data_IF_771802564142
#
_entry.id   IF_771802564142
#
_cell.length_a   1.000
_cell.length_b   1.000
_cell.length_c   1.000
_cell.angle_alpha   90.00
_cell.angle_beta   90.00
_cell.angle_gamma   90.00
#
_symmetry.space_group_name_H-M   'P 1'
#
loop_
_entity.id
_entity.type
_entity.pdbx_description
1 polymer ?
#
# COMPACT_ATOMS: atom_id res chain seq x y z
N UNK A 1 20.15 16.90 1.32
CA UNK A 1 20.34 15.89 0.95
C UNK A 1 21.63 15.63 2.43
N UNK A 2 20.59 15.17 3.42
CA UNK A 2 20.94 14.42 4.93
C UNK A 2 21.27 12.92 4.02
N UNK A 3 22.23 12.68 4.73
CA UNK A 3 22.07 10.58 5.31
C UNK A 3 21.61 10.31 6.27
N UNK A 4 20.90 9.61 6.18
CA UNK A 4 20.22 8.80 7.09
C UNK A 4 19.71 7.53 7.51
N UNK A 5 21.30 6.70 8.01
CA UNK A 5 21.89 5.36 8.02
C UNK A 5 21.14 4.56 9.41
N UNK A 6 20.43 3.70 9.04
CA UNK A 6 20.01 2.41 9.95
C UNK A 6 21.09 1.91 10.52
N UNK A 7 20.52 0.66 11.03
CA UNK A 7 21.67 0.21 12.16
C UNK A 7 21.03 -1.61 11.53
N UNK A 8 22.20 -2.35 12.01
CA UNK A 8 21.85 -3.72 11.78
C UNK A 8 20.72 -4.43 12.19
N UNK A 9 19.50 -3.82 12.69
CA UNK A 9 18.65 -4.43 13.27
C UNK A 9 17.19 -3.64 13.27
N UNK A 10 16.02 -3.89 13.36
CA UNK A 10 14.86 -3.41 12.72
C UNK A 10 14.51 -1.63 12.91
N UNK A 11 14.29 -0.98 12.04
CA UNK A 11 14.61 0.62 12.43
C UNK A 11 13.16 1.09 11.71
N UNK A 12 13.01 2.66 12.01
CA UNK A 12 12.10 3.19 11.46
C UNK A 12 12.51 4.81 11.03
N UNK A 13 12.93 4.55 9.54
CA UNK A 13 13.45 5.42 9.30
C UNK A 13 12.59 6.84 8.47
N UNK A 14 13.25 7.85 8.88
CA UNK A 14 12.14 9.28 8.51
C UNK A 14 13.47 10.34 7.74
N UNK A 15 12.57 10.40 7.13
CA UNK A 15 13.68 11.46 5.88
C UNK A 15 12.93 12.72 6.31
N UNK A 16 13.30 13.78 5.41
CA UNK A 16 13.39 15.40 5.95
C UNK A 16 12.29 15.58 4.43
N UNK A 17 12.06 17.18 4.32
CA UNK A 17 11.79 17.86 3.47
C UNK A 17 12.58 18.26 1.68
N UNK A 18 13.73 17.97 2.23
CA UNK A 18 14.99 18.13 1.36
C UNK A 18 15.19 16.67 1.02
N UNK A 19 15.84 16.30 -0.57
CA UNK A 19 16.19 15.17 -1.06
C UNK A 19 16.93 14.64 0.43
N UNK A 20 16.95 13.09 0.20
CA UNK A 20 18.04 12.81 1.36
C UNK A 20 18.55 11.29 0.94
N UNK A 21 19.41 10.57 1.75
CA UNK A 21 20.25 9.05 1.22
C UNK A 21 19.64 8.04 2.31
N UNK A 22 18.81 7.66 1.97
CA UNK A 22 18.55 6.52 3.34
C UNK A 22 18.75 4.96 3.18
N UNK A 23 20.26 4.37 4.06
CA UNK A 23 20.36 3.06 3.41
C UNK A 23 19.75 2.33 5.25
N UNK A 24 18.92 1.31 5.08
CA UNK A 24 18.43 0.71 5.72
C UNK A 24 19.09 -0.21 6.72
N UNK A 25 20.07 -0.99 5.72
CA UNK A 25 20.95 -2.13 6.54
C UNK A 25 20.64 -3.23 6.05
N UNK A 26 20.50 -3.90 7.20
CA UNK A 26 20.27 -5.34 7.71
C UNK A 26 18.82 -5.68 8.36
N UNK A 27 18.01 -6.51 8.35
CA UNK A 27 16.48 -7.00 9.09
C UNK A 27 15.68 -6.41 8.39
N UNK A 28 14.68 -6.73 8.83
CA UNK A 28 13.37 -5.89 8.15
C UNK A 28 12.48 -4.74 8.76
N UNK A 29 13.32 -3.87 7.99
CA UNK A 29 12.95 -2.11 8.48
C UNK A 29 11.92 -1.18 8.06
N UNK A 30 11.67 -0.30 7.78
CA UNK A 30 10.93 0.85 7.33
C UNK A 30 11.56 1.94 6.98
N UNK A 31 11.48 2.45 5.81
CA UNK A 31 12.23 3.97 5.43
C UNK A 31 11.14 4.82 5.04
N UNK A 32 10.85 5.91 5.31
CA UNK A 32 10.13 7.00 4.41
C UNK A 32 11.09 7.93 4.16
N UNK A 33 10.87 8.47 2.69
CA UNK A 33 11.97 9.90 2.37
C UNK A 33 11.36 11.22 2.56
N UNK A 34 9.90 10.95 2.81
CA UNK A 34 8.97 12.41 3.02
C UNK A 34 9.04 13.77 1.72
N UNK A 35 10.09 13.99 1.77
CA UNK A 35 10.00 15.29 0.23
C UNK A 35 11.03 15.39 0.06
N UNK A 36 11.60 15.99 -0.88
CA UNK A 36 12.49 15.99 -2.63
C UNK A 36 13.00 14.49 -2.97
N UNK A 37 13.93 14.66 -3.89
CA UNK A 37 14.09 13.41 -4.68
C UNK A 37 15.26 12.63 -3.45
N UNK A 38 14.52 11.55 -3.41
CA UNK A 38 15.33 10.79 -2.77
C UNK A 38 16.32 9.66 -3.19
N UNK A 39 16.83 8.95 -2.17
CA UNK A 39 17.54 7.54 -2.75
C UNK A 39 17.22 7.02 -0.89
N UNK A 40 16.40 5.56 -1.52
CA UNK A 40 16.11 4.71 -0.55
C UNK A 40 17.02 3.42 -0.96
N UNK A 41 17.74 2.55 0.05
CA UNK A 41 18.16 1.57 -0.17
C UNK A 41 17.44 0.54 0.87
N UNK A 42 17.04 -0.89 0.60
CA UNK A 42 16.34 -1.74 1.64
C UNK A 42 17.79 -2.37 2.24
N UNK A 43 18.58 -3.12 1.53
CA UNK A 43 19.73 -3.66 1.16
C UNK A 43 19.36 -4.97 1.74
N UNK A 44 18.89 -6.02 2.98
CA UNK A 44 19.19 -6.92 3.26
C UNK A 44 17.71 -7.37 4.28
N UNK A 45 16.76 -7.71 3.74
CA UNK A 45 15.60 -8.21 4.50
C UNK A 45 14.35 -7.19 4.02
N UNK A 46 13.15 -8.34 4.43
CA UNK A 46 11.64 -8.02 3.44
C UNK A 46 11.88 -6.32 4.49
N UNK A 47 11.96 -5.86 3.52
CA UNK A 47 11.58 -4.33 3.85
C UNK A 47 10.07 -3.77 3.39
N UNK A 48 10.00 -2.62 4.14
CA UNK A 48 8.92 -1.90 3.84
C UNK A 48 9.45 -0.22 3.11
N UNK A 49 9.44 0.41 1.90
CA UNK A 49 10.22 1.25 0.94
C UNK A 49 8.57 2.45 0.72
N UNK A 50 9.66 3.81 0.95
CA UNK A 50 8.35 4.76 0.58
C UNK A 50 9.14 6.17 0.14
N UNK A 51 9.00 6.43 -1.42
CA UNK A 51 9.59 7.50 -1.62
C UNK A 51 9.08 8.73 -1.04
N UNK A 52 7.66 9.29 -1.31
CA UNK A 52 7.09 10.28 -1.06
C UNK A 52 6.90 11.25 -2.11
N UNK A 53 7.39 12.68 -1.83
CA UNK A 53 7.59 13.26 -2.56
C UNK A 53 8.40 13.49 -3.49
N UNK A 54 8.57 13.61 -4.90
CA UNK A 54 10.03 13.85 -5.31
C UNK A 54 10.25 12.63 -6.70
N UNK A 55 11.20 13.17 -7.47
CA UNK A 55 10.99 11.95 -8.17
C UNK A 55 12.49 11.28 -7.46
N UNK A 56 11.76 9.91 -6.99
CA UNK A 56 12.43 9.22 -6.46
C UNK A 56 13.74 8.42 -6.90
N UNK A 57 14.61 7.40 -5.84
CA UNK A 57 15.11 6.40 -6.53
C UNK A 57 15.25 5.01 -5.28
N UNK A 58 15.13 4.66 -5.56
CA UNK A 58 14.24 3.04 -4.74
C UNK A 58 14.85 2.02 -4.68
N UNK A 59 15.79 1.48 -4.42
CA UNK A 59 16.44 -0.25 -4.13
C UNK A 59 15.88 -1.22 -3.22
N UNK A 60 14.89 -1.99 -3.37
CA UNK A 60 14.44 -3.28 -2.51
C UNK A 60 15.84 -3.92 -1.96
N UNK A 61 16.56 -5.15 -2.59
CA UNK A 61 17.62 -5.11 -2.35
C UNK A 61 17.90 -7.09 -2.07
N UNK A 62 17.93 -7.24 -0.72
CA UNK A 62 17.48 -8.76 -1.02
C UNK A 62 16.52 -9.21 0.26
N UNK A 63 15.42 -10.48 -0.19
CA UNK A 63 14.43 -10.72 0.36
C UNK A 63 13.23 -10.12 -0.46
N UNK A 64 12.05 -10.43 0.32
CA UNK A 64 10.67 -9.76 0.03
C UNK A 64 10.49 -8.05 -0.18
N UNK A 65 10.34 -7.71 -0.91
CA UNK A 65 10.40 -6.14 -0.19
C UNK A 65 8.88 -5.67 -0.43
N UNK A 66 8.20 -4.36 0.16
CA UNK A 66 7.37 -3.55 -0.50
C UNK A 66 7.83 -2.40 -0.67
N UNK A 67 7.90 -1.88 -2.23
CA UNK A 67 8.30 -0.36 -1.94
C UNK A 67 6.75 0.67 -3.30
N UNK A 68 6.71 1.25 -2.36
CA UNK A 68 5.79 2.72 -3.03
C UNK A 68 6.78 3.79 -3.38
N UNK A 69 6.91 4.30 -4.06
CA UNK A 69 7.54 5.61 -5.14
C UNK A 69 6.39 6.63 -4.58
N UNK A 70 5.35 7.21 -4.90
CA UNK A 70 4.68 8.44 -4.43
C UNK A 70 4.34 9.30 -5.24
N UNK A 71 4.74 10.41 -5.03
CA UNK A 71 4.46 11.57 -5.97
C UNK A 71 5.23 11.84 -6.89
N UNK A 72 5.95 11.76 -8.03
CA UNK A 72 7.29 11.36 -8.59
C UNK A 72 7.06 11.02 -10.40
N UNK A 73 8.64 10.91 -10.25
CA UNK A 73 8.73 9.91 -12.21
C UNK A 73 9.96 9.11 -11.17
N UNK A 74 9.52 8.28 -10.56
CA UNK A 74 10.18 7.55 -9.81
C UNK A 74 10.91 6.50 -10.47
N UNK A 75 12.41 6.21 -9.92
CA UNK A 75 13.26 4.89 -10.47
C UNK A 75 12.67 3.78 -9.56
N UNK A 76 12.39 2.57 -9.32
CA UNK A 76 11.62 1.53 -8.67
C UNK A 76 12.95 -0.13 -9.24
N UNK A 77 13.45 -0.26 -8.05
CA UNK A 77 14.02 -1.33 -8.21
C UNK A 77 13.97 -2.37 -7.03
N UNK A 78 13.06 -4.08 -7.19
CA UNK A 78 13.02 -4.58 -6.53
C UNK A 78 14.43 -5.46 -5.95
N UNK A 79 15.46 -5.69 -7.45
CA UNK A 79 16.88 -6.31 -6.95
C UNK A 79 16.66 -8.07 -7.04
N UNK A 80 16.40 -8.52 -5.78
CA UNK A 80 16.33 -10.00 -5.03
C UNK A 80 15.01 -10.36 -4.51
N UNK A 81 14.33 -10.75 -5.18
CA UNK A 81 12.94 -11.08 -3.87
C UNK A 81 11.71 -11.71 -4.86
N UNK A 82 10.70 -11.61 -3.48
CA UNK A 82 9.46 -11.53 -4.27
C UNK A 82 8.22 -10.60 -4.28
N UNK A 83 8.73 -9.30 -4.87
CA UNK A 83 8.77 -7.81 -4.49
C UNK A 83 7.40 -7.49 -4.87
N UNK A 84 6.64 -6.30 -4.25
CA UNK A 84 5.44 -5.62 -4.09
C UNK A 84 5.57 -4.17 -4.53
N UNK A 85 5.69 -3.89 -5.91
CA UNK A 85 6.18 -2.63 -6.44
C UNK A 85 4.56 -1.80 -6.81
N UNK A 86 4.93 -0.41 -6.18
CA UNK A 86 3.86 0.56 -6.58
C UNK A 86 4.10 2.13 -6.65
N UNK A 87 4.15 2.48 -8.06
CA UNK A 87 4.70 3.40 -8.27
C UNK A 87 3.67 5.17 -8.16
N UNK A 88 2.10 4.82 -7.86
CA UNK A 88 1.74 5.67 -7.27
C UNK A 88 1.24 6.93 -8.43
N UNK A 89 2.03 7.79 -8.30
CA UNK A 89 1.63 8.80 -9.05
C UNK A 89 2.37 9.95 -9.84
N UNK A 90 2.14 9.29 -11.30
CA UNK A 90 3.19 10.48 -12.26
C UNK A 90 3.64 9.34 -13.05
N UNK A 91 4.95 8.87 -13.39
CA UNK A 91 5.22 7.91 -14.52
C UNK A 91 6.69 7.10 -14.22
N UNK A 92 6.51 6.16 -13.77
CA UNK A 92 7.38 5.62 -12.65
C UNK A 92 8.48 4.62 -14.10
N UNK A 93 9.51 4.43 -13.57
CA UNK A 93 10.38 3.30 -14.31
C UNK A 93 10.77 1.90 -12.80
N UNK A 94 10.04 1.17 -13.26
CA UNK A 94 9.83 -0.26 -12.34
C UNK A 94 10.57 -1.26 -12.58
N UNK A 95 11.50 -1.92 -11.92
CA UNK A 95 11.97 -3.24 -12.55
C UNK A 95 12.04 -4.05 -11.49
N UNK A 96 11.34 -5.37 -11.66
CA UNK A 96 10.92 -6.45 -10.87
C UNK A 96 12.22 -6.90 -9.86
N UNK A 97 12.94 -7.43 -10.68
CA UNK A 97 14.56 -8.35 -10.64
C UNK A 97 14.48 -9.49 -10.68
N UNK A 98 15.24 -10.20 -9.31
CA UNK A 98 15.09 -11.62 -9.85
C UNK A 98 14.05 -11.99 -8.88
N UNK A 99 13.11 -12.53 -9.05
CA UNK A 99 11.59 -12.57 -7.96
C UNK A 99 10.38 -13.43 -8.97
N UNK A 100 9.25 -13.52 -8.47
CA UNK A 100 7.75 -13.87 -8.71
C UNK A 100 7.25 -12.69 -8.26
N UNK A 101 7.58 -11.28 -9.22
CA UNK A 101 7.39 -10.45 -8.78
C UNK A 101 5.59 -9.78 -8.95
N UNK A 102 5.55 -8.67 -7.88
CA UNK A 102 3.70 -7.92 -8.02
C UNK A 102 3.99 -6.73 -8.60
N UNK A 103 3.68 -6.07 -9.84
CA UNK A 103 3.27 -5.12 -10.05
C UNK A 103 1.35 -4.49 -9.99
N UNK A 104 1.52 -3.11 -8.58
CA UNK A 104 0.34 -2.75 -8.86
C UNK A 104 0.07 -1.51 -10.34
N UNK A 105 -1.08 -1.27 -11.29
CA UNK A 105 -1.45 -0.57 -11.73
C UNK A 105 -3.06 -0.66 -11.44
N UNK A 106 -3.47 0.51 -11.59
CA UNK A 106 -5.21 0.62 -11.51
C UNK A 106 -5.37 2.24 -11.36
N UNK A 107 -6.32 2.53 -11.20
CA UNK A 107 -6.91 3.83 -11.01
C UNK A 107 -7.26 4.39 -9.22
N UNK A 108 -7.03 5.87 -9.36
CA UNK A 108 -7.14 6.17 -7.96
C UNK A 108 -8.38 7.03 -8.46
N UNK A 109 -9.71 6.96 -7.08
CA UNK A 109 -10.42 7.32 -7.27
C UNK A 109 -10.93 9.27 -7.70
N UNK A 110 -10.94 9.42 -8.87
CA UNK A 110 -11.18 10.72 -8.87
C UNK A 110 -10.30 11.58 -9.27
N UNK A 111 -8.91 10.74 -8.80
CA UNK A 111 -7.69 11.50 -9.42
C UNK A 111 -6.76 10.78 -10.43
N UNK A 112 -5.69 11.10 -11.06
CA UNK A 112 -5.34 10.71 -12.05
C UNK A 112 -4.81 10.04 -11.40
N UNK A 113 -4.66 8.64 -12.75
CA UNK A 113 -3.62 7.48 -12.34
C UNK A 113 -2.14 7.33 -12.04
N UNK A 114 -1.51 6.21 -12.00
CA UNK A 114 -0.30 5.80 -12.30
C UNK A 114 -0.30 6.03 -14.08
N UNK A 115 -1.47 6.19 -14.74
CA UNK A 115 -1.35 6.70 -16.03
C UNK A 115 -1.94 8.00 -16.29
N UNK A 116 -1.74 8.87 -16.91
CA UNK A 116 -2.42 10.08 -17.73
C UNK A 116 -3.49 9.88 -18.97
N UNK A 117 -3.88 10.27 -19.57
CA UNK A 117 -4.30 10.53 -21.05
C UNK A 117 -3.45 10.59 -22.10
N UNK A 118 -2.11 10.60 -22.01
CA UNK A 118 -1.05 10.20 -23.10
C UNK A 118 -0.46 9.15 -23.03
N UNK A 119 -0.16 8.14 -23.59
CA UNK A 119 0.71 7.06 -23.34
C UNK A 119 2.52 7.76 -23.27
N UNK A 120 3.11 9.02 -22.86
CA UNK A 120 3.83 9.46 -22.40
C UNK A 120 3.84 9.79 -20.96
N UNK A 121 2.64 9.48 -20.18
CA UNK A 121 2.43 9.80 -19.08
C UNK A 121 2.05 8.24 -18.15
N UNK A 122 2.37 7.06 -18.68
CA UNK A 122 2.39 6.00 -18.15
C UNK A 122 3.35 4.99 -17.89
N UNK A 123 3.21 4.34 -16.48
CA UNK A 123 4.85 3.30 -16.18
C UNK A 123 5.02 2.66 -17.14
N UNK A 124 6.96 3.06 -16.98
CA UNK A 124 7.42 1.76 -17.79
C UNK A 124 7.89 0.67 -16.78
N UNK A 125 7.18 -0.51 -17.02
CA UNK A 125 7.64 -1.81 -16.28
C UNK A 125 8.81 -2.74 -17.16
N UNK A 126 9.96 -2.80 -16.58
CA UNK A 126 11.52 -3.11 -17.55
C UNK A 126 11.21 -4.57 -18.07
N UNK A 127 10.59 -5.24 -17.11
CA UNK A 127 11.38 -6.56 -17.00
C UNK A 127 10.16 -7.65 -17.20
N UNK A 128 9.33 -7.47 -16.79
CA UNK A 128 7.90 -8.06 -16.41
C UNK A 128 7.85 -9.54 -17.57
N UNK A 129 7.71 -10.88 -16.67
CA UNK A 129 7.77 -12.28 -17.01
C UNK A 129 8.84 -12.48 -16.71
N UNK A 130 9.95 -12.04 -15.82
CA UNK A 130 11.11 -12.72 -14.99
C UNK A 130 10.10 -13.80 -14.09
N UNK A 131 10.66 -14.65 -13.91
CA UNK A 131 9.82 -16.17 -12.68
C UNK A 131 8.27 -16.01 -13.30
N UNK A 132 7.48 -15.60 -12.67
CA UNK A 132 6.01 -15.85 -12.19
C UNK A 132 4.82 -15.02 -12.04
N UNK A 133 5.97 -13.36 -12.75
CA UNK A 133 5.40 -11.93 -12.38
C UNK A 133 4.33 -11.88 -12.79
N UNK A 134 3.30 -10.81 -11.84
CA UNK A 134 1.81 -10.46 -11.88
C UNK A 134 1.51 -9.16 -11.90
N UNK A 135 0.65 -8.63 -12.51
CA UNK A 135 0.18 -7.39 -12.41
C UNK A 135 -1.04 -7.16 -11.79
N UNK A 136 -1.32 -6.75 -10.77
CA UNK A 136 -1.83 -6.34 -9.56
C UNK A 136 -3.20 -4.97 -9.91
N UNK A 137 -4.06 -5.54 -10.15
CA UNK A 137 -5.40 -4.57 -10.51
C UNK A 137 -5.90 -3.76 -9.53
N UNK A 138 -5.77 -2.33 -9.29
CA UNK A 138 -6.17 -1.85 -8.19
C UNK A 138 -7.23 -0.61 -8.25
N UNK A 139 -7.65 0.66 -7.29
CA UNK A 139 -8.60 0.97 -7.63
C UNK A 139 -10.34 0.09 -7.98
N UNK A 140 -10.20 -0.45 -8.00
CA UNK A 140 -11.74 -1.41 -8.23
C UNK A 140 -11.66 -1.84 -9.58
N UNK A 141 -10.32 -1.53 -10.97
CA UNK A 141 -10.28 -1.94 -11.86
C UNK A 141 -10.26 -3.39 -12.35
N UNK A 142 -11.20 -3.51 -12.61
CA UNK A 142 -11.47 -5.27 -13.55
C UNK A 142 -10.54 -5.42 -14.79
N UNK A 143 -10.40 -7.00 -14.99
CA UNK A 143 -9.47 -7.25 -16.32
C UNK A 143 -10.32 -6.80 -17.74
N UNK A 144 -11.39 -7.66 -17.69
CA UNK A 144 -12.66 -7.05 -18.72
C UNK A 144 -12.58 -5.36 -18.98
N UNK A 145 -12.08 -4.39 -18.28
CA UNK A 145 -12.23 -3.00 -18.55
C UNK A 145 -10.75 -2.79 -19.26
N UNK A 146 -9.59 -3.68 -19.27
CA UNK A 146 -8.73 -2.92 -19.87
C UNK A 146 -8.56 -3.46 -21.55
N UNK A 147 -8.19 -2.02 -21.98
CA UNK A 147 -7.74 -2.18 -23.38
C UNK A 147 -5.95 -2.67 -23.56
N UNK A 148 -5.84 -3.83 -23.93
CA UNK A 148 -4.31 -4.28 -23.50
C UNK A 148 -3.43 -4.24 -25.33
N UNK A 149 -2.87 -3.31 -25.51
CA UNK A 149 -2.31 -3.06 -26.92
C UNK A 149 -1.23 -2.90 -27.33
N UNK A 150 -0.79 -3.85 -28.18
CA UNK A 150 0.31 -4.48 -28.64
C UNK A 150 1.45 -3.76 -29.45
N UNK A 151 2.28 -3.01 -29.37
CA UNK A 151 3.42 -1.97 -29.56
C UNK A 151 4.71 -2.30 -29.40
N UNK A 152 5.31 -2.32 -30.75
CA UNK A 152 6.82 -2.66 -31.88
C UNK A 152 7.50 -3.26 -30.42
N UNK A 153 7.01 -4.83 -29.99
CA UNK A 153 8.22 -5.25 -28.92
C UNK A 153 7.53 -5.21 -27.65
N UNK A 154 6.68 -4.62 -27.26
CA UNK A 154 6.18 -3.94 -25.82
C UNK A 154 4.66 -4.24 -25.72
N UNK A 155 3.88 -3.82 -24.69
CA UNK A 155 2.68 -4.26 -24.60
C UNK A 155 2.21 -2.93 -23.68
N UNK A 156 1.29 -2.22 -24.08
CA UNK A 156 1.00 -0.91 -23.60
C UNK A 156 -0.90 -1.50 -23.17
N UNK A 157 -1.31 -0.89 -21.78
CA UNK A 157 -2.35 -1.17 -21.00
C UNK A 157 -2.84 0.08 -20.31
N UNK A 158 -4.07 0.22 -21.12
CA UNK A 158 -5.39 1.07 -21.16
C UNK A 158 -6.34 0.91 -20.38
N UNK A 159 -6.63 1.82 -19.69
CA UNK A 159 -7.76 1.73 -18.52
C UNK A 159 -9.43 1.84 -20.12
N UNK A 160 -9.78 0.90 -20.30
CA UNK A 160 -10.84 1.20 -21.34
C UNK A 160 -12.62 1.81 -21.23
N UNK A 161 -12.42 1.97 -20.11
CA UNK A 161 -13.15 3.04 -19.64
C UNK A 161 -13.36 4.36 -19.06
N UNK A 162 -12.07 5.07 -19.02
CA UNK A 162 -11.49 6.19 -18.61
C UNK A 162 -10.93 6.81 -19.99
N UNK A 163 -9.51 6.04 -20.24
CA UNK A 163 -8.99 5.87 -21.81
C UNK A 163 -7.67 6.36 -21.17
N UNK A 164 -7.00 6.19 -19.62
CA UNK A 164 -5.87 6.74 -19.21
C UNK A 164 -4.84 5.43 -19.61
N UNK A 165 -3.73 5.67 -19.93
CA UNK A 165 -2.93 4.55 -20.50
C UNK A 165 -1.52 4.31 -19.16
N UNK A 166 -1.91 2.91 -18.64
CA UNK A 166 -1.85 2.80 -16.77
C UNK A 166 -0.25 1.84 -17.10
N UNK A 167 0.20 1.56 -18.09
CA UNK A 167 1.71 0.73 -18.10
C UNK A 167 2.14 0.37 -19.51
N UNK A 168 3.28 0.54 -19.53
CA UNK A 168 4.03 0.17 -20.72
C UNK A 168 4.71 -1.47 -19.99
N UNK A 169 4.36 -2.45 -20.41
CA UNK A 169 5.29 -3.56 -20.05
C UNK A 169 6.23 -3.51 -21.17
N UNK A 170 7.56 -3.41 -21.19
CA UNK A 170 9.01 -3.36 -22.01
C UNK A 170 9.07 -5.18 -22.39
N UNK A 171 9.57 -5.71 -23.67
CA UNK A 171 9.49 -6.80 -24.21
C UNK A 171 8.31 -7.70 -24.11
N UNK A 172 7.45 -7.56 -23.14
CA UNK A 172 6.38 -8.12 -23.33
C UNK A 172 5.24 -7.98 -24.62
N UNK A 173 5.28 -9.29 -25.78
CA UNK A 173 4.15 -9.64 -26.26
C UNK A 173 3.05 -10.12 -26.27
N UNK A 174 2.68 -10.80 -25.38
CA UNK A 174 1.25 -11.45 -24.80
C UNK A 174 1.23 -11.14 -23.38
N UNK A 175 -0.19 -11.42 -23.09
CA UNK A 175 -0.81 -11.41 -21.83
C UNK A 175 -2.00 -12.33 -21.91
N UNK A 176 -2.19 -12.56 -20.81
CA UNK A 176 -3.47 -13.72 -20.88
C UNK A 176 -4.03 -13.46 -19.40
N UNK A 177 -5.18 -13.82 -19.00
CA UNK A 177 -6.09 -13.14 -17.29
C UNK A 177 -5.32 -14.42 -16.24
N UNK A 178 -4.36 -15.34 -16.75
CA UNK A 178 -3.33 -15.18 -16.74
C UNK A 178 -2.30 -14.21 -16.31
N UNK A 179 -0.93 -13.72 -15.49
CA UNK A 179 -0.45 -12.35 -15.29
C UNK A 179 -1.30 -11.62 -14.70
N UNK A 180 -2.30 -12.00 -14.68
CA UNK A 180 -2.97 -10.78 -13.79
C UNK A 180 -3.56 -11.23 -12.14
N UNK A 181 -3.68 -10.74 -11.31
CA UNK A 181 -4.47 -10.95 -9.86
C UNK A 181 -5.64 -9.65 -9.76
N UNK A 182 -6.40 -10.43 -8.77
CA UNK A 182 -6.86 -8.61 -7.72
C UNK A 182 -6.19 -9.02 -6.25
N UNK A 183 -6.09 -8.41 -5.95
CA UNK A 183 -5.45 -8.02 -4.93
C UNK A 183 -4.84 -8.89 -3.69
N UNK A 184 -5.36 -9.82 -3.84
CA UNK A 184 -5.18 -11.34 -3.08
C UNK A 184 -6.19 -12.74 -3.38
N UNK A 185 -5.29 -13.32 -4.30
CA UNK A 185 -6.12 -14.71 -4.61
C UNK A 185 -6.61 -14.94 -3.69
N UNK A 186 -7.62 -16.03 -3.98
CA UNK A 186 -8.62 -16.80 -2.56
C UNK A 186 -9.59 -16.60 -1.91
N UNK A 187 -9.42 -14.85 -1.40
CA UNK A 187 -10.53 -14.29 -1.10
C UNK A 187 -12.21 -14.04 -1.65
N UNK A 188 -13.35 -13.60 -1.08
CA UNK A 188 -14.22 -13.31 -1.62
C UNK A 188 -13.77 -11.75 -2.56
N UNK A 189 -14.51 -11.61 -3.43
CA UNK A 189 -14.28 -10.32 -4.29
C UNK A 189 -14.12 -8.95 -3.16
N UNK A 190 -13.37 -8.18 -3.06
CA UNK A 190 -13.05 -6.86 -2.48
C UNK A 190 -12.34 -7.09 -1.10
N UNK A 191 -12.21 -8.52 -0.67
CA UNK A 191 -11.61 -8.80 0.51
C UNK A 191 -9.69 -8.70 0.33
N UNK A 192 -9.01 -8.71 0.91
CA UNK A 192 -7.83 -8.41 0.98
C UNK A 192 -7.29 -9.94 2.06
N UNK A 193 -7.76 -9.72 3.03
CA UNK A 193 -7.23 -10.73 3.63
C UNK A 193 -8.48 -11.54 4.34
N UNK A 194 -8.33 -12.91 4.62
CA UNK A 194 -9.20 -13.29 5.11
C UNK A 194 -9.70 -12.84 6.49
N UNK A 195 -11.42 -13.25 6.61
CA UNK A 195 -11.97 -12.56 7.79
C UNK A 195 -11.10 -13.66 8.98
N UNK A 196 -10.66 -13.10 10.06
CA UNK A 196 -10.39 -14.20 10.78
C UNK A 196 -10.29 -13.35 12.09
N UNK A 197 -10.60 -12.49 12.65
CA UNK A 197 -11.31 -11.93 13.99
C UNK A 197 -12.65 -11.18 13.94
N UNK A 198 -13.82 -11.62 15.01
CA UNK A 198 -15.11 -10.62 15.27
C UNK A 198 -14.74 -10.02 16.26
N UNK A 199 -15.38 -8.15 16.15
CA UNK A 199 -15.42 -7.78 17.64
C UNK A 199 -16.86 -7.71 17.70
N UNK A 200 -17.23 -6.85 19.02
CA UNK A 200 -18.74 -7.20 19.24
C UNK A 200 -18.76 -5.71 20.04
N UNK A 201 -19.58 -4.57 19.31
CA UNK A 201 -19.87 -3.51 19.52
C UNK A 201 -21.37 -3.68 20.17
N UNK A 202 -21.40 -3.58 21.38
CA UNK A 202 -22.87 -3.33 21.98
C UNK A 202 -24.36 -4.37 21.26
N UNK A 203 -23.26 -5.41 21.30
CA UNK A 203 -23.96 -6.60 19.98
C UNK A 203 -23.95 -6.76 18.46
N UNK A 204 -23.14 -5.59 18.20
CA UNK A 204 -22.88 -5.48 16.63
C UNK A 204 -21.85 -6.30 16.41
N UNK A 205 -21.99 -7.25 15.66
CA UNK A 205 -20.91 -7.71 15.07
C UNK A 205 -20.26 -7.12 13.41
N UNK A 206 -18.77 -6.60 14.00
CA UNK A 206 -17.74 -6.57 12.79
C UNK A 206 -17.24 -7.95 12.51
N UNK A 207 -16.82 -7.96 10.90
CA UNK A 207 -16.01 -8.89 10.67
C UNK A 207 -14.57 -8.48 10.11
N UNK A 208 -13.85 -9.20 11.06
CA UNK A 208 -12.63 -8.37 11.15
C UNK A 208 -11.38 -9.02 9.92
N UNK A 209 -10.98 -8.39 8.90
CA UNK A 209 -9.43 -9.07 8.17
C UNK A 209 -8.65 -8.66 9.29
N UNK A 210 -7.39 -9.54 9.24
CA UNK A 210 -6.53 -9.14 10.55
C UNK A 210 -5.15 -9.00 9.46
N UNK A 211 -4.30 -7.88 9.56
CA UNK A 211 -2.91 -7.70 8.94
C UNK A 211 -2.28 -8.23 10.24
N UNK A 212 -1.17 -8.51 10.54
CA UNK A 212 -0.10 -9.24 11.09
C UNK A 212 1.74 -9.10 10.88
N UNK A 213 1.14 -8.89 9.48
CA UNK A 213 2.98 -9.20 8.53
C UNK A 213 2.96 -7.35 8.71
N UNK A 214 4.26 -6.57 8.86
CA UNK A 214 4.17 -5.27 8.48
C UNK A 214 3.88 -4.53 6.92
N UNK A 215 3.63 -6.00 6.00
CA UNK A 215 3.37 -5.54 4.49
C UNK A 215 1.78 -5.64 4.85
N UNK A 216 1.14 -6.38 5.39
CA UNK A 216 0.20 -6.60 5.44
C UNK A 216 -0.92 -5.23 5.86
N UNK A 217 0.51 -4.61 7.05
CA UNK A 217 -0.35 -3.31 7.91
C UNK A 217 0.35 -1.71 7.35
N UNK A 218 1.11 -2.18 6.71
CA UNK A 218 1.06 -1.29 5.46
C UNK A 218 0.69 -1.23 4.33
N UNK A 219 0.09 -1.80 3.96
CA UNK A 219 -1.41 -1.92 2.43
C UNK A 219 -2.54 -1.71 2.86
N UNK A 220 -2.72 -2.45 4.24
CA UNK A 220 -4.04 -1.65 5.19
C UNK A 220 -5.57 -1.89 4.73
N UNK A 221 -6.20 -0.66 4.25
CA UNK A 221 -7.21 -0.63 3.12
C UNK A 221 -7.16 -0.13 1.94
N UNK A 222 -5.42 0.26 1.40
CA UNK A 222 -5.39 1.17 0.36
C UNK A 222 -6.22 0.51 -0.26
N UNK A 223 -6.11 0.91 -1.62
CA UNK A 223 -7.12 0.84 -3.03
C UNK A 223 -8.18 0.22 -3.16
N UNK A 224 -9.38 0.28 -1.98
CA UNK A 224 -10.39 -0.14 -1.71
C UNK A 224 -11.37 1.16 -1.95
N UNK A 225 -12.42 0.76 -3.02
CA UNK A 225 -13.40 1.30 -3.41
C UNK A 225 -14.33 1.40 -2.53
N UNK A 226 -14.92 0.45 -1.48
CA UNK A 226 -15.86 0.54 -0.74
C UNK A 226 -15.40 -0.26 0.77
N UNK A 227 -16.32 -0.49 1.70
CA UNK A 227 -15.85 -1.46 2.98
C UNK A 227 -17.62 -1.31 3.37
N UNK A 228 -18.43 -2.54 3.57
CA UNK A 228 -19.41 -2.58 4.57
C UNK A 228 -19.20 -2.41 5.86
N UNK A 229 -20.90 -2.43 6.12
CA UNK A 229 -20.90 -1.72 7.54
C UNK A 229 -20.83 -2.89 8.94
N UNK A 230 -20.48 -3.95 8.37
CA UNK A 230 -20.55 -5.35 8.66
C UNK A 230 -18.83 -5.48 8.89
N UNK A 231 -18.21 -4.97 8.03
CA UNK A 231 -16.49 -5.20 7.97
C UNK A 231 -15.72 -4.11 8.25
N UNK A 232 -14.26 -4.33 8.57
CA UNK A 232 -13.38 -3.57 8.93
C UNK A 232 -12.12 -4.32 8.89
N UNK A 233 -10.94 -3.97 9.34
CA UNK A 233 -9.66 -4.43 9.63
C UNK A 233 -8.86 -4.02 10.83
N UNK A 234 -8.47 -5.32 11.28
CA UNK A 234 -7.71 -5.21 12.34
C UNK A 234 -6.18 -5.21 12.25
N UNK A 235 -5.32 -4.55 12.82
CA UNK A 235 -4.32 -3.86 12.79
C UNK A 235 -3.53 -4.84 13.79
N UNK A 236 -2.87 -5.66 13.86
CA UNK A 236 -1.86 -6.63 15.40
C UNK A 236 -0.80 -5.71 15.89
N UNK A 237 -0.52 -5.00 16.80
CA UNK A 237 0.69 -4.35 17.05
C UNK A 237 1.24 -5.36 17.87
N UNK A 238 2.45 -6.14 17.54
CA UNK A 238 3.21 -6.73 18.64
C UNK A 238 3.96 -6.58 18.02
N UNK A 239 5.67 -6.13 18.95
CA UNK A 239 5.09 -5.63 20.37
C UNK A 239 4.37 -4.44 20.82
N UNK A 240 3.61 -4.19 21.48
CA UNK A 240 2.66 -2.96 21.64
C UNK A 240 3.67 -1.53 21.43
N UNK A 241 3.61 -0.64 20.88
CA UNK A 241 4.10 0.38 20.13
C UNK A 241 3.26 1.53 20.22
N UNK A 242 4.10 2.75 20.13
CA UNK A 242 2.82 3.99 19.20
C UNK A 242 3.37 3.91 17.74
N UNK A 243 2.31 3.88 17.13
CA UNK A 243 1.96 4.00 16.03
C UNK A 243 1.22 4.85 15.02
N UNK A 244 1.60 5.80 13.96
CA UNK A 244 1.26 6.34 13.23
C UNK A 244 0.61 5.80 11.79
N UNK A 245 -0.58 5.74 11.99
CA UNK A 245 -1.33 5.85 10.62
C UNK A 245 -1.35 7.11 9.44
N UNK A 246 -2.13 6.26 8.50
CA UNK A 246 -2.18 7.62 7.07
C UNK A 246 -3.06 7.05 6.13
N UNK A 247 -3.42 8.07 5.34
CA UNK A 247 -4.45 7.70 4.20
C UNK A 247 -4.06 7.66 2.80
N UNK A 248 -2.66 7.43 2.49
CA UNK A 248 -2.02 7.35 1.22
C UNK A 248 -3.17 6.44 0.84
N UNK A 249 -3.49 6.33 -0.64
CA UNK A 249 -3.82 5.55 -1.31
C UNK A 249 -5.50 4.95 -0.98
N UNK A 250 -6.02 4.93 0.04
CA UNK A 250 -7.28 5.14 0.58
C UNK A 250 -8.11 5.66 0.23
N UNK A 251 -8.86 5.08 -0.53
CA UNK A 251 -10.16 5.66 -1.34
C UNK A 251 -11.66 6.05 -0.87
N UNK A 252 -11.64 5.27 0.28
CA UNK A 252 -12.52 5.69 1.09
C UNK A 252 -12.83 6.40 2.51
N UNK A 253 -13.76 7.23 3.23
CA UNK A 253 -13.53 7.37 4.42
C UNK A 253 -13.44 6.19 5.70
N UNK A 254 -12.54 6.50 6.53
CA UNK A 254 -12.22 5.36 7.80
C UNK A 254 -12.69 6.17 8.61
N UNK A 255 -12.70 5.45 9.81
CA UNK A 255 -13.01 5.97 11.21
C UNK A 255 -11.57 5.01 11.81
N UNK A 256 -10.57 5.31 12.34
CA UNK A 256 -9.51 4.22 13.14
C UNK A 256 -10.02 4.38 14.45
N UNK A 257 -9.73 2.69 15.12
CA UNK A 257 -9.91 2.75 16.52
C UNK A 257 -8.86 2.19 17.12
N UNK A 258 -8.55 2.93 18.37
CA UNK A 258 -6.79 2.23 18.52
C UNK A 258 -7.18 1.96 19.70
N UNK A 259 -6.85 0.75 20.14
CA UNK A 259 -6.68 -0.34 21.62
C UNK A 259 -5.39 -0.65 21.68
N UNK A 260 -6.07 -0.36 23.69
CA UNK A 260 -4.80 -1.24 24.52
C UNK A 260 -5.34 -2.23 25.29
N UNK A 261 -5.08 -3.36 25.47
CA UNK A 261 -5.73 -4.65 26.19
C UNK A 261 -7.12 -4.48 26.06
N UNK A 262 -7.33 -4.56 24.69
CA UNK A 262 -9.12 -4.36 24.36
C UNK A 262 -9.89 -3.11 24.72
N UNK A 263 -9.23 -2.45 24.95
CA UNK A 263 -9.01 -0.60 25.39
C UNK A 263 -9.15 0.33 25.10
N UNK A 264 -10.92 0.88 24.11
CA UNK A 264 -10.43 2.23 23.15
C UNK A 264 -9.78 3.37 23.70
N UNK A 265 -8.22 3.27 23.30
CA UNK A 265 -7.45 4.53 23.79
C UNK A 265 -7.81 5.94 23.23
N UNK A 266 -8.08 5.81 21.70
CA UNK A 266 -8.45 6.96 20.70
C UNK A 266 -9.36 6.58 19.84
N UNK A 267 -10.37 7.69 19.26
CA UNK A 267 -11.15 7.35 18.00
C UNK A 267 -10.82 8.40 16.71
N UNK A 268 -10.24 8.68 15.86
CA UNK A 268 -10.06 9.73 14.73
C UNK A 268 -11.47 9.10 13.70
N UNK A 269 -12.62 9.80 13.69
CA UNK A 269 -13.83 9.13 12.95
C UNK A 269 -13.67 10.49 11.61
N UNK A 270 -14.21 9.95 10.18
CA UNK A 270 -14.32 10.13 9.35
C UNK A 270 -13.14 11.06 8.38
N UNK A 271 -12.52 10.33 8.74
CA UNK A 271 -10.70 10.68 7.68
C UNK A 271 -10.86 10.61 6.37
N UNK A 272 -10.80 12.06 5.72
CA UNK A 272 -11.02 11.68 4.20
C UNK A 272 -9.74 10.55 3.73
N UNK A 273 -9.99 10.46 2.15
CA UNK A 273 -8.79 10.11 1.52
C UNK A 273 -7.93 11.34 1.33
N UNK A 274 -6.65 11.04 1.59
CA UNK A 274 -5.66 11.36 1.04
C UNK A 274 -5.27 11.97 -0.50
N UNK A 275 -6.06 13.11 -0.81
CA UNK A 275 -5.38 13.94 -1.97
C UNK A 275 -4.53 14.44 -2.62
N UNK A 276 -3.62 14.88 -1.38
CA UNK A 276 -2.60 16.08 -1.71
C UNK A 276 -1.54 15.52 -0.50
N UNK A 277 -0.56 15.32 -1.10
CA UNK A 277 1.03 14.72 0.33
C UNK A 277 1.15 16.34 0.94
N UNK A 278 1.82 16.41 1.70
CA UNK A 278 1.96 15.16 2.22
C UNK A 278 1.05 14.80 3.24
N UNK A 279 0.30 13.22 3.03
CA UNK A 279 -0.82 13.24 4.18
C UNK A 279 -0.33 13.34 5.36
N UNK A 280 -1.17 13.38 6.33
CA UNK A 280 -1.42 13.63 7.29
C UNK A 280 -1.62 12.52 8.08
N UNK A 281 -0.83 12.12 9.58
CA UNK A 281 -0.50 10.50 10.08
C UNK A 281 -1.86 10.88 11.38
N UNK A 282 -2.00 9.63 12.03
CA UNK A 282 -3.05 9.63 12.72
C UNK A 282 -2.67 9.00 13.98
N UNK A 283 -2.57 8.74 14.97
CA UNK A 283 -2.34 7.94 15.97
C UNK A 283 -2.23 8.34 17.39
N UNK A 284 -2.53 7.97 18.43
CA UNK A 284 -2.21 8.16 20.02
C UNK A 284 -0.94 8.39 20.51
N UNK A 285 -0.44 9.15 21.21
CA UNK A 285 0.73 9.67 21.80
C UNK A 285 1.51 7.95 23.11
N UNK A 286 -0.09 7.32 23.17
CA UNK A 286 0.09 6.09 23.94
C UNK A 286 0.28 4.80 22.95
N UNK A 287 1.22 3.92 23.69
CA UNK A 287 1.45 2.59 22.91
C UNK A 287 0.48 2.08 22.78
N UNK A 288 -0.24 1.37 21.57
CA UNK A 288 -1.19 0.39 21.79
C UNK A 288 -0.80 -1.04 21.33
N UNK A 289 -1.93 -2.23 21.16
CA UNK A 289 -1.41 -3.16 20.56
C UNK A 289 -2.37 -3.68 19.56
N UNK A 290 -3.62 -2.93 18.83
CA UNK A 290 -4.49 -2.96 17.89
C UNK A 290 -4.83 -1.98 17.66
N UNK A 291 -4.98 -1.54 16.03
CA UNK A 291 -6.34 -0.65 15.60
C UNK A 291 -7.09 -1.42 14.72
N UNK A 292 -8.66 -0.71 15.05
CA UNK A 292 -9.47 -1.31 13.98
C UNK A 292 -9.61 -0.39 12.93
N UNK A 293 -9.76 -0.18 11.67
CA UNK A 293 -10.39 0.34 10.54
C UNK A 293 -11.65 0.12 10.29
N UNK A 294 -12.68 1.20 10.14
CA UNK A 294 -13.95 0.85 9.59
C UNK A 294 -14.22 2.04 9.17
N UNK A 295 -15.28 1.84 8.15
CA UNK A 295 -15.86 2.93 7.19
C UNK A 295 -16.28 4.30 8.19
N UNK A 296 -16.00 5.05 7.61
CA UNK A 296 -16.17 6.58 8.37
C UNK A 296 -17.32 6.89 8.62
N UNK A 297 -17.64 7.19 9.74
CA UNK A 297 -18.80 7.50 10.55
C UNK A 297 -19.12 6.09 11.47
N UNK A 298 -18.81 5.01 10.98
CA UNK A 298 -19.55 3.81 11.69
C UNK A 298 -19.16 3.81 13.25
N UNK A 299 -17.84 4.29 13.34
CA UNK A 299 -17.66 4.19 15.01
C UNK A 299 -18.52 5.10 15.74
N UNK A 300 -19.41 6.23 15.46
CA UNK A 300 -20.11 6.61 15.70
C UNK A 300 -21.35 6.04 15.93
N UNK A 301 -21.64 5.29 14.59
CA UNK A 301 -22.63 4.55 14.25
C UNK A 301 -23.25 3.34 15.71
N UNK A 302 -21.62 2.83 15.97
CA UNK A 302 -22.05 1.83 16.82
C UNK A 302 -21.52 2.08 18.14
N UNK A 303 -21.86 3.49 18.53
CA UNK A 303 -22.02 4.20 19.43
C UNK A 303 -20.58 4.24 20.38
N UNK A 304 -19.24 3.92 19.97
CA UNK A 304 -18.16 3.73 20.46
C UNK A 304 -17.53 4.99 21.26
N UNK A 305 -17.07 4.70 22.05
CA UNK A 305 -16.15 6.13 22.92
C UNK A 305 -14.71 5.57 23.44
N UNK A 306 -13.89 6.64 24.03
CA UNK A 306 -12.40 6.43 24.62
C UNK A 306 -12.96 5.58 25.79
N UNK A 307 -12.51 4.59 26.35
CA UNK A 307 -12.60 3.76 27.80
C UNK A 307 -13.69 2.61 27.44
N UNK A 308 -14.43 2.67 26.07
CA UNK A 308 -15.12 1.27 26.24
C UNK A 308 -14.32 0.36 26.13
N UNK A 309 -14.84 -0.94 26.20
CA UNK A 309 -13.60 -2.17 25.71
C UNK A 309 -14.45 -3.27 24.83
N UNK A 310 -13.54 -4.08 24.09
CA UNK A 310 -13.95 -4.48 23.17
C UNK A 310 -14.03 -5.64 23.36
N UNK A 311 -14.77 -6.65 22.97
CA UNK A 311 -14.16 -8.00 22.98
C UNK A 311 -14.45 -8.70 21.62
N UNK A 312 -12.63 -9.05 21.35
CA UNK A 312 -12.57 -9.37 19.80
C UNK A 312 -11.75 -10.51 19.84
N UNK A 313 -12.19 -11.73 19.10
CA UNK A 313 -12.22 -12.86 19.15
C UNK A 313 -11.46 -13.38 17.63
N UNK A 314 -10.46 -13.88 17.67
CA UNK A 314 -10.08 -14.82 16.62
C UNK A 314 -11.23 -15.88 16.30
N UNK A 315 -11.31 -16.23 14.83
CA UNK A 315 -12.13 -17.20 13.87
C UNK A 315 -11.73 -18.45 13.51
#
# INVERSE_FOLDING_TARGET
MTNIQGTVGIDFLNGTLDSDIIPALESKDIAQGFGGNDQIFGNQGADVLQGNQGDDTIFGGQDADTIFGGQGNDLISGDFGADWLIGDLGRDTITGGEGDDVFAIGRRGGLSSTGGINLADADLITDFGNGGDRLMLTGGLQFSELNILPSEGNTIIQDGVTGEYLAVLSGVTSLEESNFSSLLGGVELGQMLPISAQANFSGQVVNLEVARTPFEQAVGLMFRTELPDNQGMLFSIDPPRTVNFWMRNVFINLDMVFLRNGEVQAIFSNLPPCETEPCPTYGPVTPVDGVIELRGGRAMELGLRVGDRLDIVEV
#
